data_IF_887915447835
#
_entry.id   IF_887915447835
#
_cell.length_a   1.000
_cell.length_b   1.000
_cell.length_c   1.000
_cell.angle_alpha   90.00
_cell.angle_beta   90.00
_cell.angle_gamma   90.00
#
_symmetry.space_group_name_H-M   'P 1'
#
loop_
_entity.id
_entity.type
_entity.pdbx_description
1 polymer ?
#
# COMPACT_ATOMS: atom_id res chain seq x y z
N UNK A 1 8.32 -35.55 -7.31
CA UNK A 1 8.29 -35.11 -8.89
C UNK A 1 9.02 -33.63 -8.72
N UNK A 2 10.00 -33.36 -9.48
CA UNK A 2 10.64 -31.78 -8.97
C UNK A 2 9.76 -31.31 -10.27
N UNK A 3 8.43 -30.59 -10.20
CA UNK A 3 8.11 -29.70 -11.16
C UNK A 3 8.85 -28.13 -11.27
N UNK A 4 9.86 -28.02 -11.97
CA UNK A 4 11.07 -26.64 -12.15
C UNK A 4 9.50 -25.73 -12.52
N UNK A 5 9.55 -24.32 -11.75
CA UNK A 5 8.32 -23.71 -12.16
C UNK A 5 8.93 -22.70 -13.13
N UNK A 6 9.98 -22.58 -13.41
CA UNK A 6 10.20 -22.18 -14.99
C UNK A 6 9.80 -22.75 -16.39
N UNK A 7 9.29 -23.46 -16.14
CA UNK A 7 8.20 -24.28 -17.81
C UNK A 7 7.18 -23.08 -17.91
N UNK A 8 6.87 -22.25 -17.22
CA UNK A 8 5.68 -21.60 -17.72
C UNK A 8 6.40 -20.25 -18.57
N UNK A 9 7.56 -20.30 -19.09
CA UNK A 9 7.61 -18.47 -19.19
C UNK A 9 8.40 -19.17 -20.71
N UNK A 10 8.16 -20.33 -21.46
CA UNK A 10 9.28 -20.21 -22.92
C UNK A 10 7.98 -19.82 -24.17
N UNK A 11 6.73 -19.52 -23.85
CA UNK A 11 5.72 -19.06 -24.92
C UNK A 11 6.10 -17.40 -24.85
N UNK A 12 6.70 -16.60 -25.03
CA UNK A 12 6.77 -15.61 -25.00
C UNK A 12 6.00 -15.15 -26.36
N UNK A 13 4.95 -14.87 -26.42
CA UNK A 13 4.10 -14.15 -28.05
C UNK A 13 4.79 -12.96 -28.56
N UNK A 14 5.38 -12.65 -29.79
CA UNK A 14 5.98 -11.72 -29.92
C UNK A 14 4.74 -10.48 -29.15
N UNK A 15 6.13 -9.31 -28.58
CA UNK A 15 5.28 -8.42 -27.97
C UNK A 15 3.95 -7.92 -28.87
N UNK A 16 2.90 -7.42 -28.08
CA UNK A 16 1.73 -6.91 -29.25
C UNK A 16 2.55 -5.35 -29.34
N UNK A 17 1.55 -4.44 -30.29
CA UNK A 17 1.71 -3.13 -30.76
C UNK A 17 1.73 -2.04 -29.37
N UNK A 18 0.57 -2.12 -28.63
CA UNK A 18 0.64 -2.05 -26.94
C UNK A 18 1.90 -1.86 -26.24
N UNK A 19 1.94 -3.05 -26.25
CA UNK A 19 3.39 -3.48 -25.45
C UNK A 19 4.98 -2.46 -25.67
N UNK A 20 4.99 -2.37 -27.08
CA UNK A 20 6.09 -2.16 -27.44
C UNK A 20 6.06 -0.81 -27.61
N UNK A 21 4.46 -0.03 -27.83
CA UNK A 21 4.61 1.52 -27.19
C UNK A 21 5.11 1.49 -25.77
N UNK A 22 4.06 1.10 -24.72
CA UNK A 22 4.14 1.23 -23.36
C UNK A 22 6.07 1.19 -22.95
N UNK A 23 6.92 0.11 -23.74
CA UNK A 23 8.46 0.15 -23.61
C UNK A 23 9.09 1.30 -23.90
N UNK A 24 8.48 1.88 -25.51
CA UNK A 24 9.28 3.24 -26.15
C UNK A 24 8.81 4.25 -25.22
N UNK A 25 7.60 4.30 -24.39
CA UNK A 25 7.14 5.83 -23.80
C UNK A 25 8.46 5.12 -22.41
N UNK A 26 8.65 4.28 -21.99
CA UNK A 26 9.42 3.92 -20.85
C UNK A 26 10.75 4.47 -21.30
N UNK A 27 11.20 4.11 -22.47
CA UNK A 27 12.35 4.01 -22.41
C UNK A 27 12.84 5.90 -22.98
N UNK A 28 11.85 6.40 -23.67
CA UNK A 28 11.59 8.38 -23.68
C UNK A 28 11.55 8.93 -22.36
N UNK A 29 10.95 8.57 -21.40
CA UNK A 29 11.11 9.06 -20.10
C UNK A 29 12.12 8.86 -19.49
N UNK A 30 12.64 7.84 -19.03
CA UNK A 30 13.50 7.34 -18.14
C UNK A 30 14.70 6.23 -18.54
N UNK A 31 14.91 6.63 -20.14
CA UNK A 31 15.90 5.79 -20.77
C UNK A 31 16.15 4.17 -20.23
N UNK A 32 16.98 3.62 -21.35
CA UNK A 32 17.26 2.05 -21.18
C UNK A 32 17.62 1.60 -20.62
N UNK A 33 18.50 2.24 -19.51
CA UNK A 33 19.02 1.55 -18.14
C UNK A 33 17.80 1.41 -16.99
N UNK A 34 16.74 2.22 -17.15
CA UNK A 34 15.87 1.18 -16.14
C UNK A 34 15.05 0.49 -16.69
N UNK A 35 14.55 -0.31 -17.81
CA UNK A 35 14.15 -0.69 -18.01
C UNK A 35 14.47 -2.13 -18.05
N UNK A 36 15.93 -2.04 -18.37
CA UNK A 36 17.07 -3.34 -18.15
C UNK A 36 17.32 -3.56 -16.64
N UNK A 37 17.24 -2.55 -15.68
CA UNK A 37 17.27 -2.77 -13.96
C UNK A 37 15.79 -3.47 -13.85
N UNK A 38 14.55 -3.01 -14.51
CA UNK A 38 13.32 -3.67 -14.43
C UNK A 38 13.55 -4.88 -14.41
N UNK A 39 13.94 -5.41 -15.64
CA UNK A 39 14.47 -6.42 -16.16
C UNK A 39 14.66 -7.54 -15.49
N UNK A 40 15.73 -7.03 -14.78
CA UNK A 40 17.17 -8.02 -13.96
C UNK A 40 16.97 -8.11 -12.63
N UNK A 41 15.73 -6.64 -11.90
CA UNK A 41 15.39 -6.84 -10.86
C UNK A 41 14.35 -7.95 -10.67
N UNK A 42 13.28 -7.83 -11.87
CA UNK A 42 12.31 -8.72 -12.14
C UNK A 42 13.07 -10.47 -12.20
N UNK A 43 13.56 -10.72 -12.81
CA UNK A 43 14.34 -12.33 -12.67
C UNK A 43 14.85 -12.66 -11.30
N UNK A 44 15.30 -11.69 -10.65
CA UNK A 44 16.25 -11.38 -9.53
C UNK A 44 15.45 -11.76 -8.28
N UNK A 45 14.09 -11.13 -7.77
CA UNK A 45 12.98 -11.52 -7.19
C UNK A 45 11.92 -12.60 -7.76
N UNK A 46 12.00 -13.43 -8.83
CA UNK A 46 11.06 -14.35 -8.91
C UNK A 46 11.80 -15.14 -8.55
N UNK A 47 13.29 -15.40 -9.04
CA UNK A 47 14.03 -16.42 -8.67
C UNK A 47 14.64 -16.53 -6.93
N UNK A 48 14.46 -15.18 -6.16
CA UNK A 48 14.39 -15.40 -4.52
C UNK A 48 13.77 -16.17 -3.65
N UNK A 49 13.91 -16.87 -2.97
CA UNK A 49 13.10 -18.05 -2.03
C UNK A 49 11.95 -17.81 -1.61
N UNK A 50 10.87 -18.33 -1.49
CA UNK A 50 10.09 -17.91 -0.35
C UNK A 50 10.37 -17.65 0.66
N UNK A 51 9.27 -16.63 1.39
CA UNK A 51 8.99 -17.25 2.50
C UNK A 51 7.93 -16.63 3.62
N UNK A 52 8.14 -17.32 4.20
CA UNK A 52 6.59 -17.89 5.15
C UNK A 52 5.51 -16.58 5.83
N UNK A 53 4.43 -16.99 5.58
CA UNK A 53 3.68 -15.68 6.59
C UNK A 53 2.99 -16.66 7.60
N UNK A 54 2.54 -16.05 8.92
CA UNK A 54 2.32 -16.60 9.38
C UNK A 54 0.87 -16.06 10.20
N UNK A 55 -0.23 -16.71 10.03
CA UNK A 55 -1.26 -16.23 10.24
C UNK A 55 -1.84 -16.04 11.37
N UNK A 56 -1.08 -16.25 12.66
CA UNK A 56 -1.58 -15.92 13.64
C UNK A 56 -0.14 -14.86 14.46
N UNK A 57 0.31 -14.25 13.26
CA UNK A 57 1.40 -13.25 13.92
C UNK A 57 0.71 -11.91 14.51
N UNK A 58 1.51 -11.31 15.14
CA UNK A 58 0.97 -10.31 16.27
C UNK A 58 0.81 -8.92 15.12
N UNK A 59 1.35 -8.73 13.71
CA UNK A 59 1.08 -7.91 12.97
C UNK A 59 0.35 -8.30 11.48
N UNK A 60 -0.73 -7.39 11.34
CA UNK A 60 -1.33 -8.00 10.44
C UNK A 60 -0.85 -7.38 9.19
N UNK A 61 -0.58 -7.69 7.84
CA UNK A 61 -0.69 -6.84 7.10
C UNK A 61 -1.75 -6.80 5.58
N UNK A 62 -2.00 -5.76 5.56
CA UNK A 62 -3.11 -5.36 4.44
C UNK A 62 -2.46 -4.54 3.03
N UNK A 63 -2.34 -4.85 1.98
CA UNK A 63 -2.22 -4.53 0.61
C UNK A 63 -2.93 -4.92 -0.28
N UNK A 64 -3.05 -4.11 -1.09
CA UNK A 64 -3.75 -3.93 -2.42
C UNK A 64 -2.82 -3.90 -3.41
N UNK A 65 -2.89 -4.36 -4.43
CA UNK A 65 -2.19 -4.86 -5.71
C UNK A 65 -2.91 -5.06 -6.78
N UNK A 66 -2.02 -4.00 -7.53
CA UNK A 66 -2.41 -3.62 -9.40
C UNK A 66 -1.26 -4.01 -10.21
N UNK A 67 -2.50 -4.00 -11.25
CA UNK A 67 -1.49 -5.07 -12.38
C UNK A 67 0.05 -4.22 -12.64
N UNK A 68 -0.04 -2.73 -12.53
CA UNK A 68 1.36 -2.05 -12.35
C UNK A 68 2.36 -2.39 -11.20
N UNK A 69 1.97 -2.78 -9.94
CA UNK A 69 2.63 -2.68 -8.87
C UNK A 69 3.14 -4.34 -8.28
N UNK A 70 2.86 -5.28 -8.74
CA UNK A 70 2.60 -6.28 -8.30
C UNK A 70 4.20 -6.52 -8.07
N UNK A 71 4.99 -6.20 -9.23
CA UNK A 71 6.68 -6.91 -8.88
C UNK A 71 7.05 -6.15 -7.34
N UNK A 72 6.77 -5.16 -7.32
CA UNK A 72 6.97 -4.13 -6.13
C UNK A 72 6.46 -4.42 -5.14
N UNK A 73 5.12 -5.02 -5.18
CA UNK A 73 4.47 -5.80 -3.79
C UNK A 73 5.91 -7.10 -3.57
N UNK A 74 6.20 -7.59 -3.96
CA UNK A 74 6.91 -8.78 -3.61
C UNK A 74 8.88 -8.07 -2.82
N UNK A 75 8.65 -7.45 -3.89
CA UNK A 75 9.93 -6.80 -3.24
C UNK A 75 9.58 -5.79 -1.52
N UNK A 76 8.62 -5.01 -1.99
CA UNK A 76 8.05 -4.44 -0.38
C UNK A 76 7.86 -5.58 0.44
N UNK A 77 7.04 -6.45 0.38
CA UNK A 77 6.89 -7.33 1.41
C UNK A 77 7.80 -8.29 2.08
N UNK A 78 8.71 -8.65 0.98
CA UNK A 78 10.08 -9.30 1.42
C UNK A 78 11.37 -8.41 2.05
N UNK A 79 11.41 -7.04 1.84
CA UNK A 79 12.15 -6.03 2.53
C UNK A 79 11.29 -6.03 4.05
N UNK A 80 10.01 -5.70 4.38
CA UNK A 80 9.55 -5.71 5.77
C UNK A 80 9.78 -7.15 6.24
N UNK A 81 9.57 -8.29 5.48
CA UNK A 81 9.67 -9.35 6.11
C UNK A 81 11.19 -10.11 6.90
N UNK A 82 12.01 -8.92 6.19
CA UNK A 82 13.57 -9.35 6.34
C UNK A 82 14.20 -8.29 7.97
N UNK A 83 13.38 -7.59 7.66
CA UNK A 83 13.14 -6.66 9.39
C UNK A 83 12.37 -7.13 10.45
N UNK A 84 11.74 -8.37 10.24
CA UNK A 84 10.37 -8.37 11.14
C UNK A 84 11.03 -9.69 11.29
N UNK A 85 11.47 -10.35 12.73
CA UNK A 85 11.88 -11.32 13.41
C UNK A 85 10.88 -12.09 13.41
N UNK A 86 9.79 -11.91 13.69
CA UNK A 86 8.56 -12.18 13.99
C UNK A 86 7.24 -12.43 13.30
N UNK A 87 7.61 -12.28 12.36
CA UNK A 87 6.73 -12.39 10.75
C UNK A 87 5.23 -12.10 10.97
N UNK A 88 4.73 -12.04 9.74
CA UNK A 88 3.36 -11.23 9.64
C UNK A 88 2.49 -12.10 9.15
N UNK A 89 1.23 -11.95 9.62
CA UNK A 89 -0.24 -12.51 8.68
C UNK A 89 -0.32 -11.25 7.31
N UNK A 90 -0.73 -12.15 6.30
CA UNK A 90 -0.66 -10.86 4.57
C UNK A 90 -1.93 -11.24 4.11
N UNK A 91 -2.49 -10.25 4.33
CA UNK A 91 -4.03 -10.10 3.28
C UNK A 91 -3.71 -9.06 2.15
N UNK A 92 -3.59 -10.03 0.99
CA UNK A 92 -3.34 -9.32 -0.35
C UNK A 92 -4.76 -9.28 -1.19
N UNK A 93 -4.60 -8.15 -1.84
CA UNK A 93 -6.03 -7.39 -2.39
C UNK A 93 -5.98 -7.60 -4.13
N UNK A 94 -5.86 -8.60 -5.01
CA UNK A 94 -5.62 -8.29 -6.68
C UNK A 94 -6.85 -7.43 -6.94
N UNK A 95 -6.35 -6.32 -7.69
CA UNK A 95 -7.16 -5.86 -9.13
C UNK A 95 -7.90 -6.31 -9.66
N UNK A 96 -9.15 -6.43 -10.33
CA UNK A 96 -9.65 -7.29 -11.59
C UNK A 96 -8.62 -7.35 -12.62
N UNK A 97 -8.01 -6.29 -12.78
CA UNK A 97 -6.88 -6.24 -13.57
C UNK A 97 -5.53 -6.81 -14.05
N UNK A 98 -5.33 -7.60 -12.53
CA UNK A 98 -3.83 -8.37 -12.51
C UNK A 98 -4.03 -9.59 -13.05
N UNK A 99 -3.26 -10.20 -13.81
CA UNK A 99 -3.32 -11.34 -14.54
C UNK A 99 -3.29 -12.43 -14.16
N UNK A 100 -4.15 -13.70 -13.72
CA UNK A 100 -4.09 -14.74 -13.03
C UNK A 100 -3.09 -15.32 -12.67
N UNK A 101 -1.85 -15.01 -13.16
CA UNK A 101 -0.73 -16.25 -12.99
C UNK A 101 -0.02 -15.28 -11.67
N UNK A 102 -0.30 -14.06 -11.90
CA UNK A 102 0.28 -13.11 -10.42
C UNK A 102 -0.21 -13.77 -9.18
N UNK A 103 -0.93 -14.36 -8.67
CA UNK A 103 -1.60 -14.68 -7.66
C UNK A 103 -0.87 -16.17 -7.52
N UNK A 104 -0.70 -16.89 -8.31
CA UNK A 104 0.11 -17.90 -8.21
C UNK A 104 1.85 -17.72 -7.60
N UNK A 105 1.95 -16.77 -8.36
CA UNK A 105 3.44 -16.20 -8.16
C UNK A 105 3.68 -16.00 -6.55
N UNK A 106 2.44 -14.94 -5.77
CA UNK A 106 2.32 -14.30 -4.69
C UNK A 106 1.55 -15.51 -3.77
N UNK A 107 1.53 -16.59 -4.16
CA UNK A 107 1.23 -17.83 -3.23
C UNK A 107 2.21 -18.83 -3.48
N UNK A 108 3.04 -18.69 -4.35
CA UNK A 108 4.18 -19.45 -4.12
C UNK A 108 4.93 -18.17 -2.97
N UNK A 109 5.42 -17.34 -3.20
CA UNK A 109 6.48 -16.16 -2.36
C UNK A 109 6.16 -16.46 -1.03
N UNK A 110 4.96 -15.72 -0.70
CA UNK A 110 4.41 -16.29 0.69
C UNK A 110 3.36 -16.80 0.74
N UNK A 111 3.86 -18.54 1.50
CA UNK A 111 2.95 -19.71 1.65
C UNK A 111 2.21 -19.09 2.68
N UNK A 112 0.89 -19.44 2.99
CA UNK A 112 -0.21 -19.31 3.99
C UNK A 112 -0.95 -17.48 3.63
N UNK A 113 -0.23 -16.99 2.81
CA UNK A 113 -0.87 -15.63 2.43
C UNK A 113 -2.67 -15.59 2.03
N UNK A 114 -3.39 -14.87 2.99
CA UNK A 114 -4.86 -14.89 2.67
C UNK A 114 -5.00 -13.96 1.18
N UNK A 115 -6.01 -14.16 0.44
CA UNK A 115 -6.48 -13.44 -1.13
C UNK A 115 -7.71 -13.78 -0.92
N UNK A 116 -8.63 -13.01 -0.01
CA UNK A 116 -10.22 -13.05 -0.40
C UNK A 116 -10.60 -13.14 -1.92
N UNK A 117 -11.60 -14.15 -2.17
CA UNK A 117 -12.53 -14.39 -3.02
C UNK A 117 -13.22 -12.90 -3.20
N UNK A 118 -13.52 -12.58 -4.53
CA UNK A 118 -14.16 -11.61 -4.86
C UNK A 118 -15.81 -11.30 -4.55
N UNK A 119 -16.25 -12.58 -5.01
CA UNK A 119 -17.94 -13.08 -4.48
C UNK A 119 -17.78 -13.04 -3.06
N UNK A 120 -17.00 -13.32 -2.11
CA UNK A 120 -17.28 -13.03 -0.89
C UNK A 120 -16.65 -11.75 0.01
N UNK A 121 -16.14 -10.98 -0.81
CA UNK A 121 -15.73 -9.77 -0.48
C UNK A 121 -17.00 -8.79 -0.64
N UNK A 122 -17.81 -9.08 -2.07
CA UNK A 122 -19.36 -8.65 -2.22
C UNK A 122 -20.33 -9.12 -0.81
N UNK A 123 -20.07 -10.05 -0.89
CA UNK A 123 -21.22 -10.46 0.33
C UNK A 123 -20.95 -10.18 1.32
N UNK A 124 -19.49 -9.89 2.10
CA UNK A 124 -19.44 -9.26 3.38
C UNK A 124 -19.69 -7.14 3.05
N UNK A 125 -19.28 -6.50 1.83
CA UNK A 125 -19.84 -5.40 1.73
C UNK A 125 -21.55 -5.04 1.76
N UNK A 126 -22.30 -6.39 1.41
CA UNK A 126 -23.37 -6.09 1.05
C UNK A 126 -23.59 -6.12 2.70
N UNK A 127 -23.86 -7.31 3.20
CA UNK A 127 -23.85 -7.57 4.64
C UNK A 127 -23.44 -6.98 6.12
N UNK A 128 -22.20 -6.20 5.77
CA UNK A 128 -21.81 -5.11 6.76
C UNK A 128 -21.55 -3.73 6.51
N UNK A 129 -21.25 -3.36 5.37
CA UNK A 129 -20.96 -2.19 5.15
C UNK A 129 -21.95 -1.18 4.88
N UNK A 130 -22.77 -1.92 3.54
CA UNK A 130 -24.24 -1.17 2.77
C UNK A 130 -25.13 -0.35 3.69
N UNK A 131 -25.47 -1.34 5.21
CA UNK A 131 -26.39 -0.85 5.88
C UNK A 131 -25.92 0.72 6.99
N UNK A 132 -24.82 0.69 6.78
CA UNK A 132 -24.05 1.79 7.62
C UNK A 132 -23.00 2.78 6.86
N UNK A 133 -22.92 2.13 6.05
CA UNK A 133 -22.42 3.30 4.51
C UNK A 133 -22.85 3.29 3.21
N UNK A 134 -23.80 2.88 2.99
CA UNK A 134 -24.53 2.83 1.59
C UNK A 134 -23.50 3.84 0.43
N UNK A 135 -23.25 4.90 0.30
CA UNK A 135 -22.36 5.18 -0.49
C UNK A 135 -21.36 4.64 -1.04
N UNK A 136 -20.51 4.44 0.18
CA UNK A 136 -19.39 3.91 0.34
C UNK A 136 -19.36 2.26 -0.53
N UNK A 137 -20.10 1.49 0.02
CA UNK A 137 -20.36 0.48 -0.79
C UNK A 137 -21.31 0.41 -2.54
N UNK A 138 -21.68 1.28 -2.43
CA UNK A 138 -21.87 1.72 -4.15
C UNK A 138 -20.49 1.60 -4.86
N UNK A 139 -20.00 2.51 -4.23
CA UNK A 139 -18.58 3.75 -5.12
C UNK A 139 -17.60 1.94 -5.07
N UNK A 140 -17.58 1.46 -3.91
CA UNK A 140 -16.42 0.00 -4.11
C UNK A 140 -16.99 -0.92 -5.11
N UNK A 141 -18.47 -1.03 -5.20
CA UNK A 141 -18.87 -1.85 -6.31
C UNK A 141 -18.82 -1.46 -7.84
N UNK A 142 -18.79 -0.21 -7.71
CA UNK A 142 -19.33 0.40 -8.99
C UNK A 142 -17.70 1.32 -10.03
N UNK A 143 -17.10 1.99 -9.15
CA UNK A 143 -16.10 2.58 -9.10
C UNK A 143 -14.32 2.07 -9.29
N UNK A 144 -14.41 0.24 -8.96
CA UNK A 144 -13.26 -0.39 -8.90
C UNK A 144 -11.67 0.48 -8.16
N UNK A 145 -11.89 1.38 -7.80
CA UNK A 145 -11.30 2.03 -7.13
C UNK A 145 -9.52 1.27 -6.47
N UNK A 146 -8.54 1.26 -7.08
CA UNK A 146 -7.29 0.31 -5.70
C UNK A 146 -7.79 0.81 -4.57
N UNK A 147 -7.60 2.45 -4.25
CA UNK A 147 -7.41 2.95 -3.50
C UNK A 147 -8.40 2.61 -2.38
N UNK A 148 -9.66 3.13 -2.56
CA UNK A 148 -11.02 2.94 -2.05
C UNK A 148 -11.12 1.15 -1.09
N UNK A 149 -10.82 0.29 -2.11
CA UNK A 149 -10.82 -1.22 -1.84
C UNK A 149 -9.90 -1.52 -0.71
N UNK A 150 -8.66 -1.27 -1.20
CA UNK A 150 -7.64 -1.00 0.11
C UNK A 150 -8.28 -0.72 1.31
N UNK A 151 -8.66 -0.02 1.49
CA UNK A 151 -9.53 0.10 3.10
C UNK A 151 -10.71 -0.63 2.96
N UNK A 152 -11.49 -0.68 2.55
CA UNK A 152 -12.58 -1.58 2.26
C UNK A 152 -12.35 -3.21 2.72
N UNK A 153 -11.58 -3.51 2.01
CA UNK A 153 -10.97 -4.74 2.11
C UNK A 153 -10.50 -4.94 3.58
N UNK A 154 -9.79 -4.14 3.52
CA UNK A 154 -8.42 -4.18 4.75
C UNK A 154 -9.46 -4.10 6.44
N UNK A 155 -10.81 -3.03 6.50
CA UNK A 155 -11.53 -3.16 7.03
C UNK A 155 -12.33 -4.92 7.59
N UNK A 156 -13.20 -4.70 5.95
CA UNK A 156 -13.40 -6.12 5.80
C UNK A 156 -12.85 -7.48 6.76
N UNK A 157 -11.47 -7.74 6.49
CA UNK A 157 -10.95 -8.80 6.23
C UNK A 157 -10.27 -8.50 7.78
N UNK A 158 -10.24 -7.58 8.38
CA UNK A 158 -9.01 -6.98 9.68
C UNK A 158 -9.12 -8.54 10.51
N UNK A 159 -8.49 -9.49 10.99
CA UNK A 159 -8.95 -10.52 12.37
C UNK A 159 -8.30 -9.35 13.56
N UNK A 160 -7.02 -8.79 13.64
CA UNK A 160 -6.67 -8.07 14.38
C UNK A 160 -7.38 -6.71 14.57
N UNK A 161 -7.48 -5.73 15.80
CA UNK A 161 -7.56 -4.66 16.19
C UNK A 161 -6.61 -3.77 15.39
N UNK A 162 -5.12 -3.59 15.20
CA UNK A 162 -4.60 -3.06 14.60
C UNK A 162 -4.02 -4.04 13.27
N UNK A 163 -3.67 -2.87 12.41
CA UNK A 163 -3.01 -3.54 11.31
C UNK A 163 -2.27 -2.57 10.72
N UNK A 164 -1.15 -3.01 9.38
CA UNK A 164 -0.58 -1.89 8.80
C UNK A 164 -0.86 -2.07 7.50
N UNK A 165 -1.68 -0.96 7.24
CA UNK A 165 -1.82 -0.63 5.64
C UNK A 165 -0.46 -0.12 4.65
N UNK A 166 -0.33 -1.09 3.92
CA UNK A 166 0.66 -0.85 3.38
C UNK A 166 0.76 -0.37 1.62
N UNK A 167 1.51 0.34 1.41
CA UNK A 167 1.18 0.11 -0.14
C UNK A 167 2.23 -0.47 -0.88
N UNK A 168 2.63 -0.72 -2.76
CA UNK A 168 3.39 -2.29 -2.56
C UNK A 168 4.64 -1.37 -3.27
N UNK A 169 4.80 0.09 -3.06
CA UNK A 169 5.72 0.89 -3.39
C UNK A 169 7.20 1.34 -2.49
N UNK A 170 6.75 0.68 -1.09
CA UNK A 170 7.60 1.10 0.35
C UNK A 170 8.65 -0.50 0.29
N UNK A 171 10.01 0.79 0.77
CA UNK A 171 10.68 -0.61 0.72
C UNK A 171 11.26 -0.14 2.60
N UNK A 172 11.84 -0.99 3.15
CA UNK A 172 12.36 -1.26 4.80
C UNK A 172 13.61 -1.74 4.56
N UNK A 173 14.02 -0.88 4.97
CA UNK A 173 15.92 -0.72 5.08
C UNK A 173 16.69 -0.90 6.58
N UNK A 174 15.50 -1.04 7.68
CA UNK A 174 15.65 -1.29 8.81
C UNK A 174 14.94 -2.11 9.76
N UNK A 175 14.66 -2.62 11.13
CA UNK A 175 13.28 -2.52 11.83
C UNK A 175 12.34 -1.80 11.93
N UNK A 176 11.32 -1.58 11.57
CA UNK A 176 10.32 -0.40 11.85
C UNK A 176 10.07 -0.51 12.96
N UNK A 177 10.36 -0.56 14.20
CA UNK A 177 10.22 -0.26 15.84
C UNK A 177 9.16 0.31 15.51
N UNK A 178 8.43 1.51 15.35
CA UNK A 178 7.51 2.15 15.83
C UNK A 178 6.09 1.95 15.10
N UNK A 179 6.25 0.95 14.06
CA UNK A 179 4.79 0.41 13.44
C UNK A 179 4.75 -1.37 14.37
N UNK A 180 5.69 -1.77 14.83
CA UNK A 180 5.63 -3.09 15.96
C UNK A 180 5.48 -2.84 17.29
N UNK A 181 5.69 -1.41 17.75
CA UNK A 181 5.53 -1.15 19.08
C UNK A 181 4.31 -1.29 19.62
N UNK A 182 3.50 -1.35 20.33
CA UNK A 182 2.56 -1.39 21.16
C UNK A 182 2.29 0.19 21.85
N UNK A 183 1.60 1.07 20.71
CA UNK A 183 1.50 2.04 20.40
C UNK A 183 0.58 2.54 21.01
N UNK A 184 0.17 2.41 22.49
CA UNK A 184 -1.03 2.85 23.08
C UNK A 184 -1.64 4.69 22.33
N UNK A 185 -2.71 4.37 22.24
CA UNK A 185 -3.40 5.72 21.55
C UNK A 185 -2.92 6.75 22.34
N UNK A 186 -2.35 7.76 21.88
CA UNK A 186 -2.10 9.23 22.40
C UNK A 186 -3.44 9.92 23.15
N UNK A 187 -4.14 10.17 24.32
CA UNK A 187 -4.91 10.69 24.62
C UNK A 187 -6.30 9.47 24.62
N UNK A 188 -6.93 9.64 25.30
CA UNK A 188 -8.48 9.51 25.51
C UNK A 188 -9.18 8.41 24.47
N UNK A 189 -8.65 7.67 23.85
CA UNK A 189 -9.55 6.51 23.24
C UNK A 189 -9.53 6.21 21.93
N UNK A 190 -9.73 7.21 20.99
CA UNK A 190 -9.58 6.98 19.59
C UNK A 190 -9.11 7.27 18.46
N UNK A 191 -7.77 7.65 18.64
CA UNK A 191 -6.97 7.78 17.27
C UNK A 191 -6.68 6.98 16.74
N UNK A 192 -6.93 7.70 14.89
CA UNK A 192 -6.92 6.31 13.50
C UNK A 192 -6.02 5.64 13.98
N UNK A 193 -4.70 6.16 14.34
CA UNK A 193 -3.33 5.28 14.57
C UNK A 193 -2.19 6.20 14.10
N UNK A 194 -1.44 5.26 13.44
CA UNK A 194 0.28 5.83 13.32
C UNK A 194 0.57 5.96 11.41
N UNK A 195 0.61 6.74 11.01
CA UNK A 195 0.89 6.99 9.67
C UNK A 195 2.19 8.01 8.93
N UNK A 196 2.79 7.93 7.83
CA UNK A 196 3.38 8.56 7.30
C UNK A 196 2.99 9.76 7.28
N UNK A 197 3.81 10.55 7.38
CA UNK A 197 3.93 11.82 7.02
C UNK A 197 4.56 12.90 5.50
N UNK A 198 4.10 13.50 4.60
CA UNK A 198 4.55 13.99 3.75
C UNK A 198 5.91 15.30 4.40
N UNK A 199 6.02 15.68 3.49
CA UNK A 199 6.38 17.60 3.30
C UNK A 199 4.95 18.62 3.27
N UNK A 200 4.80 19.37 4.66
CA UNK A 200 3.91 20.29 4.26
C UNK A 200 3.89 21.18 2.87
N UNK A 201 2.66 21.39 1.96
CA UNK A 201 2.55 22.27 1.17
C UNK A 201 2.72 23.05 1.50
N UNK A 202 3.09 24.76 1.03
CA UNK A 202 3.40 26.09 1.01
C UNK A 202 1.79 26.43 1.48
N UNK A 203 1.41 27.34 2.74
CA UNK A 203 0.80 27.69 3.46
C UNK A 203 -0.16 28.27 2.23
N UNK A 204 0.48 29.30 1.51
CA UNK A 204 0.01 30.17 0.55
C UNK A 204 -1.52 29.05 -0.47
N UNK A 205 -1.19 27.78 -0.44
CA UNK A 205 -2.18 27.27 -1.10
C UNK A 205 -3.60 27.17 -0.30
N UNK A 206 -4.54 27.36 -1.14
CA UNK A 206 -5.51 27.46 -0.46
C UNK A 206 -6.36 25.88 -1.06
N UNK A 207 -5.58 24.74 -1.60
CA UNK A 207 -5.91 23.25 -1.79
C UNK A 207 -4.36 22.81 -1.70
N UNK A 208 -4.38 21.59 -0.77
CA UNK A 208 -3.19 20.73 -1.09
C UNK A 208 -3.10 20.05 -2.05
N UNK A 209 -3.81 19.34 -2.90
CA UNK A 209 -3.66 18.18 -3.68
C UNK A 209 -4.26 17.37 -3.70
N UNK A 210 -3.93 16.58 -2.15
CA UNK A 210 -3.63 15.46 -1.27
C UNK A 210 -5.30 14.82 -1.46
N UNK A 211 -6.11 15.30 -1.51
CA UNK A 211 -7.75 14.97 -1.17
C UNK A 211 -8.79 15.19 -2.44
N UNK A 212 -9.37 14.15 -2.31
CA UNK A 212 -10.46 13.98 -3.50
C UNK A 212 -12.04 15.29 -3.39
N UNK A 213 -11.89 15.77 -2.19
CA UNK A 213 -12.71 16.62 -1.75
C UNK A 213 -11.94 17.87 -1.61
N UNK A 214 -12.92 19.15 -1.58
CA UNK A 214 -12.54 20.73 -1.19
C UNK A 214 -11.89 20.72 0.73
N UNK A 215 -10.86 20.77 0.97
CA UNK A 215 -10.39 21.28 2.08
C UNK A 215 -11.62 22.38 2.76
N UNK A 216 -11.75 23.26 1.74
CA UNK A 216 -12.56 24.35 2.52
C UNK A 216 -13.77 23.73 2.23
N UNK A 217 -14.49 23.18 1.84
CA UNK A 217 -16.09 22.91 2.24
C UNK A 217 -15.75 21.44 3.59
N UNK A 218 -14.87 21.07 3.72
CA UNK A 218 -14.52 20.21 5.14
C UNK A 218 -14.86 21.14 6.05
N UNK A 219 -13.31 22.14 6.13
CA UNK A 219 -13.36 23.29 6.88
C UNK A 219 -14.86 23.88 7.56
N UNK A 220 -15.71 24.50 6.40
CA UNK A 220 -16.55 25.13 6.25
C UNK A 220 -18.44 24.42 7.03
N UNK A 221 -18.17 23.14 6.43
CA UNK A 221 -19.38 22.36 6.85
C UNK A 221 -19.39 21.44 7.84
N UNK A 222 -17.84 20.95 8.20
CA UNK A 222 -17.68 20.13 8.95
C UNK A 222 -16.47 20.65 10.52
N UNK A 223 -16.05 21.62 10.35
CA UNK A 223 -15.34 22.25 11.34
C UNK A 223 -13.80 21.45 10.97
N UNK A 224 -13.60 20.66 10.44
CA UNK A 224 -12.48 19.82 10.44
C UNK A 224 -11.09 20.52 9.53
N UNK A 225 -9.86 20.69 9.84
CA UNK A 225 -8.75 20.87 9.09
C UNK A 225 -8.30 19.44 8.64
N UNK A 226 -8.23 19.16 7.30
CA UNK A 226 -7.58 17.73 7.02
C UNK A 226 -6.16 17.79 7.22
N UNK A 227 -5.31 17.21 7.80
CA UNK A 227 -4.06 16.93 7.64
C UNK A 227 -3.33 16.65 6.56
N UNK A 228 -2.73 18.08 6.13
CA UNK A 228 -1.83 18.44 4.24
C UNK A 228 -0.62 17.14 4.65
N UNK A 229 -0.46 17.09 5.32
CA UNK A 229 0.88 16.43 5.64
C UNK A 229 0.87 14.81 5.65
N UNK A 230 -0.69 14.25 5.71
CA UNK A 230 -1.17 13.05 6.00
C UNK A 230 -0.71 12.35 4.44
N UNK A 231 -0.08 11.17 4.93
CA UNK A 231 0.21 9.81 3.57
C UNK A 231 -0.07 8.72 3.89
N UNK A 232 -1.10 7.77 3.21
CA UNK A 232 -1.59 6.86 3.44
C UNK A 232 -1.05 5.79 2.80
N UNK A 233 0.15 5.67 2.62
CA UNK A 233 0.86 4.88 2.08
C UNK A 233 1.55 3.50 2.96
N UNK A 234 1.80 4.20 4.31
CA UNK A 234 2.05 3.35 5.80
C UNK A 234 2.19 3.91 6.48
N UNK A 235 1.14 2.97 7.43
CA UNK A 235 0.72 2.99 8.74
C UNK A 235 -0.21 2.00 9.67
N UNK A 236 -0.34 2.38 10.33
CA UNK A 236 -0.89 1.51 11.58
C UNK A 236 -2.47 1.93 11.75
N UNK A 237 -3.57 0.94 11.46
CA UNK A 237 -4.96 1.66 11.54
C UNK A 237 -5.18 0.69 12.85
N UNK A 238 -5.85 1.85 13.35
CA UNK A 238 -6.84 0.93 14.49
C UNK A 238 -8.41 0.99 14.12
N UNK A 239 -8.65 -0.49 13.96
CA UNK A 239 -9.97 -0.72 12.92
C UNK A 239 -11.40 0.03 13.78
N UNK A 240 -10.99 -0.19 14.94
CA UNK A 240 -12.60 0.44 15.54
C UNK A 240 -12.62 1.82 15.58
N UNK A 241 -11.43 2.67 14.90
CA UNK A 241 -11.30 4.24 14.63
C UNK A 241 -12.01 4.44 13.42
N UNK A 242 -12.05 3.44 12.50
CA UNK A 242 -12.86 3.70 10.87
C UNK A 242 -14.27 3.91 11.51
N UNK A 243 -14.55 5.01 11.41
CA UNK A 243 -16.45 5.39 11.51
C UNK A 243 -16.96 5.67 10.20
N UNK A 244 -17.39 4.62 9.79
CA UNK A 244 -17.83 4.71 8.36
C UNK A 244 -19.32 5.40 7.85
N UNK A 245 -19.81 5.40 8.97
CA UNK A 245 -21.46 6.63 8.84
C UNK A 245 -20.49 7.71 8.91
N UNK A 246 -19.65 8.25 9.20
CA UNK A 246 -19.51 9.33 9.01
C UNK A 246 -18.70 9.93 7.94
N UNK A 247 -17.61 8.93 7.34
CA UNK A 247 -17.23 8.99 6.05
C UNK A 247 -18.33 8.98 5.06
N UNK A 248 -19.45 8.42 5.23
CA UNK A 248 -20.34 8.18 3.92
C UNK A 248 -20.65 9.41 3.81
N UNK A 249 -21.45 10.07 5.13
CA UNK A 249 -21.96 11.51 5.97
C UNK A 249 -21.27 12.33 4.72
N UNK A 250 -19.95 12.67 5.52
CA UNK A 250 -19.35 13.27 4.56
C UNK A 250 -19.39 13.41 2.78
N UNK A 251 -18.99 11.98 2.02
CA UNK A 251 -18.68 12.16 1.16
C UNK A 251 -20.01 12.52 0.27
N UNK A 252 -21.09 12.09 0.91
CA UNK A 252 -22.51 12.20 0.11
C UNK A 252 -23.06 13.16 0.23
N UNK A 253 -22.60 14.82 0.80
CA UNK A 253 -22.78 16.34 0.95
C UNK A 253 -21.47 16.74 0.62
N UNK A 254 -20.21 16.89 -0.31
CA UNK A 254 -19.37 17.13 -0.55
C UNK A 254 -18.75 16.90 -2.00
N UNK A 255 -18.91 18.29 -2.64
CA UNK A 255 -18.58 18.04 -3.96
C UNK A 255 -16.89 17.45 -4.15
N UNK A 256 -17.55 16.15 -5.13
CA UNK A 256 -16.05 15.58 -5.42
C UNK A 256 -15.34 15.84 -6.72
N UNK A 257 -13.69 16.02 -6.72
CA UNK A 257 -12.54 16.49 -7.50
C UNK A 257 -12.47 15.16 -8.10
N UNK A 258 -13.16 15.29 -10.04
CA UNK A 258 -13.06 14.16 -10.89
C UNK A 258 -11.64 13.73 -10.82
N UNK A 259 -10.82 14.80 -11.08
CA UNK A 259 -9.41 14.13 -11.61
C UNK A 259 -8.47 13.48 -10.38
N UNK A 260 -9.00 13.45 -8.40
CA UNK A 260 -8.48 13.11 -7.63
C UNK A 260 -8.95 11.83 -7.31
N UNK A 261 -9.63 10.50 -8.48
CA UNK A 261 -10.06 9.67 -8.20
C UNK A 261 -8.96 8.78 -7.32
N UNK A 262 -8.04 8.82 -7.92
CA UNK A 262 -7.11 7.95 -6.70
C UNK A 262 -6.59 8.19 -5.08
N UNK A 263 -7.41 9.40 -4.78
CA UNK A 263 -7.07 9.68 -3.31
C UNK A 263 -8.22 9.37 -2.44
N UNK A 264 -9.35 8.21 -2.39
CA UNK A 264 -9.88 7.41 -1.97
C UNK A 264 -9.56 7.40 -0.64
N UNK A 265 -8.64 6.53 -0.18
CA UNK A 265 -8.39 6.14 0.95
C UNK A 265 -7.43 7.52 1.45
N UNK A 266 -6.89 7.66 1.37
CA UNK A 266 -6.32 9.25 1.75
C UNK A 266 -7.46 10.44 2.37
N UNK A 267 -8.21 10.44 1.45
CA UNK A 267 -9.10 11.28 1.95
C UNK A 267 -10.31 11.05 2.66
N UNK A 268 -10.31 9.65 3.06
CA UNK A 268 -11.15 8.78 4.24
C UNK A 268 -10.28 8.55 5.41
N UNK A 269 -8.85 8.11 5.12
CA UNK A 269 -8.41 8.38 5.95
C UNK A 269 -8.14 9.91 6.61
N UNK A 270 -7.57 10.61 6.22
CA UNK A 270 -7.53 12.30 6.19
C UNK A 270 -9.23 12.89 7.32
N UNK A 271 -10.19 12.56 6.44
CA UNK A 271 -11.35 12.74 7.34
C UNK A 271 -11.48 12.07 9.14
N UNK A 272 -10.78 10.99 8.88
CA UNK A 272 -10.99 10.31 10.11
C UNK A 272 -9.83 10.83 10.98
N UNK A 273 -8.85 11.23 10.80
CA UNK A 273 -7.26 11.80 10.97
C UNK A 273 -7.79 12.92 11.70
N UNK A 274 -8.69 14.08 10.85
CA UNK A 274 -8.76 15.44 11.11
C UNK A 274 -10.24 15.18 12.41
N UNK A 275 -10.82 13.85 12.53
CA UNK A 275 -11.67 14.05 13.88
C UNK A 275 -11.30 13.08 14.46
N UNK A 276 -10.20 12.38 14.65
CA UNK A 276 -10.50 11.42 15.77
C UNK A 276 -8.72 11.72 16.19
N UNK A 277 -8.18 12.63 15.63
CA UNK A 277 -6.23 12.24 16.00
C UNK A 277 -5.90 11.63 15.16
N UNK A 278 -4.58 11.65 14.64
CA UNK A 278 -3.29 10.39 14.41
C UNK A 278 -2.01 11.00 14.83
N UNK A 279 -1.00 10.05 15.30
CA UNK A 279 -0.07 10.08 15.36
C UNK A 279 1.04 10.21 14.13
N UNK A 280 2.13 10.65 13.72
CA UNK A 280 2.98 10.62 12.65
C UNK A 280 4.21 9.87 13.28
N UNK A 281 4.54 9.41 12.05
CA UNK A 281 5.83 8.42 11.95
C UNK A 281 7.01 9.04 11.85
N UNK A 282 8.05 9.17 12.45
CA UNK A 282 8.78 9.90 12.19
C UNK A 282 9.47 10.60 10.83
N UNK A 283 9.78 11.81 10.16
CA UNK A 283 9.34 11.80 8.62
C UNK A 283 11.21 11.71 9.06
N UNK A 284 12.45 11.51 9.81
CA UNK A 284 13.49 10.97 10.00
C UNK A 284 13.99 9.88 9.57
N UNK A 285 12.69 9.13 9.79
CA UNK A 285 13.31 7.19 9.26
C UNK A 285 12.45 6.76 8.69
N UNK A 286 11.10 7.54 8.18
CA UNK A 286 9.98 6.98 7.59
C UNK A 286 10.15 8.10 6.41
N UNK A 287 10.57 7.71 4.80
CA UNK A 287 10.59 8.83 4.17
C UNK A 287 9.69 8.61 3.11
N UNK A 288 8.78 9.73 2.93
CA UNK A 288 7.70 10.36 1.92
C UNK A 288 8.83 10.95 0.89
N UNK A 289 8.85 10.88 -0.26
CA UNK A 289 9.22 12.19 -0.96
C UNK A 289 10.50 12.43 -1.53
N UNK A 290 11.37 13.01 -1.25
CA UNK A 290 12.91 13.18 -2.17
C UNK A 290 13.62 13.12 -1.09
N UNK A 291 13.71 13.03 -0.08
CA UNK A 291 14.48 12.56 0.73
C UNK A 291 15.42 11.50 0.95
N UNK A 292 16.56 12.17 1.09
CA UNK A 292 18.03 11.58 1.01
C UNK A 292 18.00 9.96 1.99
N UNK A 293 18.43 8.71 1.50
CA UNK A 293 18.20 7.64 2.11
C UNK A 293 19.04 7.48 2.91
N UNK A 294 19.52 7.99 4.63
CA UNK A 294 20.89 7.75 5.03
C UNK A 294 20.78 6.25 6.11
N UNK A 295 22.00 5.75 6.94
CA UNK A 295 21.80 5.07 8.06
C UNK A 295 20.86 5.11 9.10
N UNK A 296 20.25 5.88 9.36
CA UNK A 296 19.10 5.51 10.09
C UNK A 296 17.70 5.70 9.55
N UNK A 297 17.09 5.98 8.12
CA UNK A 297 15.60 5.46 7.34
C UNK A 297 15.77 3.92 7.56
N UNK A 298 14.21 4.13 8.11
CA UNK A 298 13.54 2.58 8.51
C UNK A 298 13.18 1.91 6.89
N UNK A 299 12.35 2.94 6.64
CA UNK A 299 11.22 2.62 5.46
C UNK A 299 11.30 4.12 4.41
N UNK A 300 11.15 3.38 2.95
CA UNK A 300 10.76 4.77 2.47
C UNK A 300 9.80 4.32 1.29
N UNK A 301 8.73 5.41 1.36
CA UNK A 301 7.49 5.46 0.14
C UNK A 301 7.57 6.48 -1.06
N UNK A 302 7.95 5.64 -2.20
CA UNK A 302 8.26 5.75 -3.62
C UNK A 302 6.81 6.08 -4.60
N UNK A 303 5.78 7.10 -4.24
CA UNK A 303 4.79 6.93 -4.61
C UNK A 303 5.01 8.12 -5.68
N UNK A 304 4.21 7.83 -6.91
CA UNK A 304 4.49 8.46 -8.14
C UNK A 304 4.94 8.13 -9.07
N UNK A 305 5.07 8.82 -10.06
CA UNK A 305 5.50 8.78 -11.30
C UNK A 305 6.90 8.48 -11.60
N UNK A 306 7.70 9.99 -10.74
CA UNK A 306 9.20 10.00 -10.98
C UNK A 306 9.86 9.08 -9.89
N UNK A 307 9.33 8.61 -8.70
CA UNK A 307 9.58 7.74 -7.40
C UNK A 307 10.05 6.66 -7.72
N UNK A 308 8.96 6.04 -8.71
CA UNK A 308 9.02 4.90 -9.37
C UNK A 308 10.86 4.33 -10.27
N UNK A 309 11.09 4.95 -10.54
CA UNK A 309 12.78 5.26 -11.13
C UNK A 309 13.61 5.08 -9.99
N UNK A 310 13.39 5.55 -8.46
CA UNK A 310 14.18 5.96 -7.71
C UNK A 310 14.10 4.52 -7.22
N UNK A 311 12.96 3.62 -6.91
CA UNK A 311 12.59 1.94 -6.15
C UNK A 311 13.43 1.59 -6.91
N UNK A 312 13.53 1.23 -8.44
CA UNK A 312 14.90 0.08 -8.67
C UNK A 312 15.85 0.60 -9.06
N UNK A 313 16.22 2.16 -9.02
CA UNK A 313 17.55 2.19 -8.94
C UNK A 313 18.50 2.83 -7.82
N UNK A 314 17.41 3.16 -6.91
CA UNK A 314 18.42 3.51 -5.63
C UNK A 314 18.10 2.18 -4.43
N UNK A 315 16.79 2.23 -4.33
CA UNK A 315 15.98 1.63 -3.27
C UNK A 315 16.46 -0.40 -2.97
N UNK A 316 16.18 -0.62 -3.78
CA UNK A 316 16.40 -2.24 -4.47
C UNK A 316 17.45 -2.71 -4.01
N UNK A 317 18.93 -1.92 -5.12
CA UNK A 317 20.23 -1.87 -4.62
C UNK A 317 20.99 -1.69 -3.07
N UNK A 318 20.49 -0.77 -2.54
CA UNK A 318 20.30 -0.43 -1.17
C UNK A 318 19.57 -1.97 -0.04
N UNK A 319 18.69 -2.09 -0.43
CA UNK A 319 18.20 -3.28 -0.01
C UNK A 319 18.58 -4.48 0.20
N UNK A 320 19.17 -5.16 -1.36
CA UNK A 320 19.93 -5.58 -1.56
C UNK A 320 21.46 -5.77 -0.74
N UNK A 321 21.99 -4.46 -0.62
CA UNK A 321 23.51 -4.82 -0.02
C UNK A 321 23.15 -4.54 1.45
N UNK A 322 21.68 -4.25 1.97
CA UNK A 322 21.74 -4.70 3.62
C UNK A 322 21.71 -5.97 3.93
N UNK A 323 21.69 -6.97 2.85
CA UNK A 323 21.91 -8.95 3.23
C UNK A 323 19.91 -9.39 2.94
N UNK A 324 19.51 -8.53 2.37
CA UNK A 324 17.98 -9.18 2.05
C UNK A 324 18.05 -10.31 1.88
N UNK A 325 18.65 -10.94 0.76
CA UNK A 325 18.52 -12.15 0.16
C UNK A 325 19.08 -13.30 1.31
N UNK A 326 20.59 -12.86 2.11
CA UNK A 326 21.06 -13.53 3.64
C UNK A 326 20.16 -13.88 4.43
N UNK A 327 18.78 -12.47 4.88
CA UNK A 327 17.93 -12.69 5.90
C UNK A 327 16.98 -13.46 5.73
N UNK A 328 16.58 -13.54 4.43
CA UNK A 328 15.16 -14.31 4.09
C UNK A 328 15.36 -15.67 3.68
N UNK A 329 16.66 -16.13 3.80
CA UNK A 329 17.37 -17.46 4.12
C UNK A 329 16.82 -18.45 5.45
N UNK A 330 17.02 -17.37 5.96
CA UNK A 330 16.66 -17.37 7.64
C UNK A 330 15.11 -17.88 7.73
N UNK A 331 14.35 -17.43 6.94
CA UNK A 331 12.57 -17.62 7.38
C UNK A 331 12.09 -18.44 6.02
N UNK A 332 12.84 -19.09 5.67
CA UNK A 332 12.34 -20.48 4.52
C UNK A 332 11.11 -21.42 5.30
N UNK A 333 10.59 -21.73 4.36
CA UNK A 333 9.51 -22.70 4.93
C UNK A 333 10.04 -24.69 5.80
#
# INVERSE_FOLDING_TARGET
MNHSPLGVFETMKKPSLPVLKKAYRQVRQHGVSLLVEQLLRRKEILSSAPVRCHPNARLEVHMQVCHRDWLNAIWTLKSLRAQCTDGFSLFLYLDVNVPPPVRMIFETHFPEIQVPQPDWLEEQVRLRLAPIAPLIATLWRTQHSPTLNKMVNAWICAQKERLLYLDPDVLFFAPPGELLADVQPVGSGNSLGLFNATRLPPASLTDSGAFCVSEAEVQQNYHLTLPRDFNAGIGIIHRKAIDWPFIDEVLSKLRWIPDRKLLWDQTCLGLLAARSGWNRLDQKYYLVDDGAINSKTVAAHYFGRDRRAAFYAEGIPLVRRLGLFAKLKAFRP
#
